data_IF_261232581676
#
_entry.id   IF_261232581676
#
_cell.length_a   1.000
_cell.length_b   1.000
_cell.length_c   1.000
_cell.angle_alpha   90.00
_cell.angle_beta   90.00
_cell.angle_gamma   90.00
#
_symmetry.space_group_name_H-M   'P 1'
#
loop_
_entity.id
_entity.type
_entity.pdbx_description
1 polymer ?
#
# COMPACT_ATOMS: atom_id res chain seq x y z
N UNK A 1 -30.84 -9.46 2.87
CA UNK A 1 -30.05 -10.89 3.04
C UNK A 1 -29.30 -11.60 1.88
N UNK A 2 -29.94 -11.51 0.86
CA UNK A 2 -28.25 -12.93 0.05
C UNK A 2 -27.20 -12.36 -0.45
N UNK A 3 -26.67 -10.62 -0.31
CA UNK A 3 -25.44 -10.42 -0.24
C UNK A 3 -24.37 -10.68 0.92
N UNK A 4 -25.42 -10.75 2.39
CA UNK A 4 -24.73 -11.32 3.59
C UNK A 4 -24.43 -12.20 3.54
N UNK A 5 -25.27 -13.60 3.06
CA UNK A 5 -24.83 -14.91 2.96
C UNK A 5 -23.53 -15.21 2.10
N UNK A 6 -24.00 -14.53 0.65
CA UNK A 6 -22.47 -14.18 -0.30
C UNK A 6 -21.26 -14.03 0.80
N UNK A 7 -20.81 -12.81 1.35
CA UNK A 7 -19.87 -12.53 1.77
C UNK A 7 -19.38 -13.21 2.95
N UNK A 8 -19.99 -13.90 4.24
CA UNK A 8 -20.22 -14.39 5.33
C UNK A 8 -19.86 -16.07 4.37
N UNK A 9 -20.22 -16.40 3.32
CA UNK A 9 -19.97 -17.72 3.16
C UNK A 9 -18.23 -17.68 2.40
N UNK A 10 -17.73 -16.69 1.72
CA UNK A 10 -16.59 -15.95 0.79
C UNK A 10 -15.85 -16.16 2.16
N UNK A 11 -16.00 -15.11 3.23
CA UNK A 11 -15.22 -14.81 4.70
C UNK A 11 -14.69 -16.51 5.23
N UNK A 12 -15.54 -17.06 5.41
CA UNK A 12 -15.77 -18.42 6.44
C UNK A 12 -14.78 -19.33 5.34
N UNK A 13 -15.15 -19.45 4.09
CA UNK A 13 -14.55 -20.20 2.91
C UNK A 13 -12.84 -19.67 2.78
N UNK A 14 -12.84 -18.22 2.89
CA UNK A 14 -11.24 -18.06 3.06
C UNK A 14 -10.36 -18.12 4.24
N UNK A 15 -10.95 -17.96 5.48
CA UNK A 15 -10.31 -18.06 6.97
C UNK A 15 -10.56 -19.19 7.49
N UNK A 16 -11.22 -20.55 7.08
CA UNK A 16 -11.54 -21.86 7.87
C UNK A 16 -10.80 -22.74 7.29
N UNK A 17 -11.12 -22.90 5.47
CA UNK A 17 -10.62 -23.90 4.25
C UNK A 17 -9.90 -23.50 3.92
N UNK A 18 -9.13 -22.31 3.54
CA UNK A 18 -7.94 -21.78 2.30
C UNK A 18 -6.51 -21.52 3.39
N UNK A 19 -6.33 -21.72 4.31
CA UNK A 19 -5.57 -21.34 4.88
C UNK A 19 -3.78 -21.76 4.36
N UNK A 20 -4.19 -22.27 2.98
CA UNK A 20 -2.82 -22.64 1.72
C UNK A 20 -3.11 -22.12 0.86
N UNK A 21 -4.15 -21.03 0.69
CA UNK A 21 -4.11 -20.13 -0.55
C UNK A 21 -3.05 -19.07 -0.21
N UNK A 22 -2.54 -19.20 -2.06
CA UNK A 22 -1.25 -18.74 -1.61
C UNK A 22 -1.40 -16.59 -2.05
N UNK A 23 -2.37 -16.42 -2.61
CA UNK A 23 -2.82 -15.09 -2.56
C UNK A 23 -3.16 -14.79 -0.78
N UNK A 24 -3.64 -15.38 0.22
CA UNK A 24 -4.12 -14.73 1.50
C UNK A 24 -2.21 -15.01 2.29
N UNK A 25 -1.82 -16.24 1.99
CA UNK A 25 -0.13 -16.44 2.49
C UNK A 25 0.82 -14.85 1.76
N UNK A 26 0.55 -14.75 0.87
CA UNK A 26 0.96 -13.09 -0.35
C UNK A 26 1.00 -12.36 0.83
N UNK A 27 -0.04 -11.69 1.46
CA UNK A 27 -1.00 -10.68 1.63
C UNK A 27 -0.71 -10.98 3.52
N UNK A 28 0.38 -12.06 3.90
CA UNK A 28 0.40 -12.04 5.49
C UNK A 28 2.03 -12.45 5.79
N UNK A 29 2.64 -12.17 4.69
CA UNK A 29 4.03 -12.42 5.01
C UNK A 29 4.47 -12.05 6.33
N UNK A 30 5.73 -12.50 6.85
CA UNK A 30 6.34 -11.43 8.21
C UNK A 30 7.09 -10.37 7.41
N UNK A 31 6.69 -9.31 8.09
CA UNK A 31 6.93 -7.99 7.65
C UNK A 31 8.36 -7.58 8.04
N UNK A 32 9.18 -6.84 7.32
CA UNK A 32 10.91 -6.38 7.49
C UNK A 32 11.26 -5.15 7.07
N UNK A 33 12.28 -5.05 7.55
CA UNK A 33 12.72 -3.11 7.45
C UNK A 33 14.11 -2.97 6.46
N UNK A 34 14.00 -2.74 5.37
CA UNK A 34 15.54 -2.91 4.97
C UNK A 34 16.84 -2.29 5.79
N UNK A 35 17.93 -2.58 5.99
CA UNK A 35 18.98 -1.08 7.10
C UNK A 35 19.29 -0.24 5.35
N UNK A 36 18.59 0.53 5.93
CA UNK A 36 19.20 1.60 5.31
C UNK A 36 20.46 2.55 5.77
N UNK A 37 21.62 2.82 5.13
CA UNK A 37 22.62 3.34 5.30
C UNK A 37 22.59 4.78 4.80
N UNK A 38 23.40 5.72 5.62
CA UNK A 38 23.14 7.17 5.71
C UNK A 38 23.56 7.23 4.34
N UNK A 39 24.11 6.89 3.40
CA UNK A 39 24.59 7.38 2.07
C UNK A 39 22.93 7.06 1.04
N UNK A 40 22.39 6.18 1.54
CA UNK A 40 20.68 5.80 1.03
C UNK A 40 20.11 7.15 1.07
N UNK A 41 20.23 8.12 1.98
CA UNK A 41 19.32 9.31 1.89
C UNK A 41 19.95 10.21 1.04
N UNK A 42 20.86 9.76 0.02
CA UNK A 42 21.58 10.81 -1.17
C UNK A 42 21.51 10.06 -2.11
N UNK A 43 21.17 8.83 -2.66
CA UNK A 43 20.76 7.67 -3.64
C UNK A 43 19.66 6.85 -3.25
N UNK A 44 18.70 6.33 -4.47
CA UNK A 44 17.94 5.70 -4.26
C UNK A 44 18.55 4.24 -3.92
N UNK A 45 18.66 3.98 -2.80
CA UNK A 45 18.40 2.71 -2.19
C UNK A 45 17.73 1.43 -2.35
N UNK A 46 17.63 0.03 -1.16
CA UNK A 46 16.67 -0.71 -0.72
C UNK A 46 15.47 0.18 -0.72
N UNK A 47 14.44 -0.18 -0.90
CA UNK A 47 13.24 0.55 -0.52
C UNK A 47 12.97 0.22 0.94
N UNK A 48 12.38 1.00 1.77
CA UNK A 48 12.58 0.89 3.53
C UNK A 48 11.76 -0.59 3.84
N UNK A 49 10.57 -0.97 3.47
CA UNK A 49 10.05 -2.47 4.11
C UNK A 49 10.84 -3.28 2.70
N UNK A 50 10.95 -3.92 3.69
CA UNK A 50 11.62 -5.54 3.27
C UNK A 50 10.42 -6.09 2.67
N UNK A 51 10.80 -7.02 1.33
CA UNK A 51 9.55 -7.65 0.66
C UNK A 51 10.23 -9.08 0.40
N UNK A 52 11.41 -9.69 0.80
CA UNK A 52 11.82 -10.84 0.18
C UNK A 52 11.09 -12.34 0.38
N UNK A 53 9.69 -11.82 1.75
CA UNK A 53 9.11 -12.99 2.37
C UNK A 53 7.84 -13.51 1.01
N UNK A 54 7.91 -12.54 -0.09
CA UNK A 54 6.89 -12.44 -0.77
C UNK A 54 7.48 -13.43 -1.93
N UNK A 55 8.40 -14.00 -2.04
CA UNK A 55 9.39 -14.58 -3.53
C UNK A 55 8.44 -16.68 -3.34
N UNK A 56 8.25 -16.44 -4.25
CA UNK A 56 7.74 -17.94 -4.84
C UNK A 56 6.39 -18.27 -3.60
N UNK A 57 5.89 -17.13 -3.22
CA UNK A 57 4.45 -17.91 -2.73
C UNK A 57 3.37 -17.84 -4.29
N UNK A 58 3.70 -17.14 -5.04
CA UNK A 58 2.40 -16.37 -6.10
C UNK A 58 3.46 -17.81 -7.44
N UNK A 59 1.81 -18.41 -7.92
CA UNK A 59 2.89 -19.61 -8.63
C UNK A 59 2.04 -19.09 -10.30
N UNK A 60 1.52 -18.65 -9.94
CA UNK A 60 -0.12 -18.45 -11.46
C UNK A 60 0.77 -17.04 -11.97
N UNK A 61 1.10 -16.98 -13.12
CA UNK A 61 1.48 -16.00 -14.13
C UNK A 61 1.10 -16.24 -15.22
N UNK A 62 1.25 -14.75 -16.03
CA UNK A 62 0.95 -14.56 -17.29
C UNK A 62 2.26 -15.41 -18.39
N UNK A 63 2.09 -14.79 -19.75
CA UNK A 63 3.08 -15.75 -20.79
C UNK A 63 4.74 -15.20 -20.46
N UNK A 64 4.65 -14.12 -19.87
CA UNK A 64 5.73 -13.63 -19.47
C UNK A 64 6.23 -13.70 -18.22
N UNK A 65 5.76 -14.47 -17.45
CA UNK A 65 6.28 -14.48 -15.84
C UNK A 65 5.63 -13.44 -14.95
N UNK A 66 4.54 -12.58 -15.60
CA UNK A 66 4.22 -11.72 -14.13
C UNK A 66 3.40 -11.88 -13.38
N UNK A 67 3.23 -12.26 -12.51
CA UNK A 67 2.45 -12.71 -11.33
C UNK A 67 0.57 -12.55 -11.46
N UNK A 68 -0.13 -13.17 -11.42
CA UNK A 68 -1.47 -12.82 -11.37
C UNK A 68 -1.82 -13.74 -10.05
N UNK A 69 -3.03 -12.74 -9.34
CA UNK A 69 -3.67 -13.43 -8.07
C UNK A 69 -4.88 -14.03 -8.44
N UNK A 70 -5.08 -14.94 -8.01
CA UNK A 70 -6.50 -15.93 -8.42
C UNK A 70 -7.80 -15.68 -6.91
N UNK A 71 -8.63 -14.71 -7.31
CA UNK A 71 -9.38 -13.96 -6.72
C UNK A 71 -10.40 -14.85 -6.60
N UNK A 72 -10.28 -16.09 -7.38
CA UNK A 72 -11.38 -17.51 -7.67
C UNK A 72 -12.82 -16.91 -7.95
N UNK A 73 -13.96 -17.78 -8.14
CA UNK A 73 -15.10 -17.46 -8.98
C UNK A 73 -15.25 -16.81 -10.80
N UNK A 74 -16.07 -15.67 -10.55
CA UNK A 74 -16.30 -15.04 -11.94
C UNK A 74 -14.83 -14.25 -11.99
N UNK A 75 -14.02 -13.85 -10.91
CA UNK A 75 -13.20 -12.76 -11.35
C UNK A 75 -11.65 -13.75 -11.94
N UNK A 76 -11.95 -14.95 -11.21
CA UNK A 76 -10.36 -15.35 -11.99
C UNK A 76 -8.91 -15.18 -11.40
N UNK A 77 -8.18 -14.90 -12.32
CA UNK A 77 -7.03 -14.49 -12.20
C UNK A 77 -6.83 -13.02 -12.57
N UNK A 78 -6.58 -12.41 -12.25
CA UNK A 78 -6.29 -10.71 -12.14
C UNK A 78 -5.08 -10.45 -11.90
N UNK A 79 -4.06 -9.25 -12.55
CA UNK A 79 -3.33 -8.47 -12.34
C UNK A 79 -3.67 -7.68 -11.27
N UNK A 80 -2.50 -7.78 -10.03
CA UNK A 80 -2.77 -6.73 -8.92
C UNK A 80 -1.58 -5.67 -8.85
N UNK A 81 -1.67 -4.64 -9.31
CA UNK A 81 0.04 -3.81 -9.39
C UNK A 81 0.26 -3.46 -7.86
N UNK A 82 -0.18 -3.38 -6.89
CA UNK A 82 0.14 -3.50 -5.57
C UNK A 82 1.16 -4.90 -5.53
N UNK A 83 0.74 -5.96 -5.36
CA UNK A 83 1.09 -7.33 -5.63
C UNK A 83 2.55 -7.59 -6.32
N UNK A 84 2.04 -7.48 -7.53
CA UNK A 84 3.55 -7.17 -8.57
C UNK A 84 4.84 -6.27 -8.12
N UNK A 85 4.24 -5.07 -7.60
CA UNK A 85 5.17 -4.24 -7.29
C UNK A 85 5.89 -4.35 -6.27
N UNK A 86 5.01 -5.38 -4.80
CA UNK A 86 5.76 -5.56 -3.92
C UNK A 86 6.73 -6.85 -4.07
N UNK A 87 6.48 -7.78 -4.64
CA UNK A 87 6.92 -8.70 -5.60
C UNK A 87 8.85 -8.76 -5.99
N UNK A 88 8.65 -7.56 -6.92
CA UNK A 88 9.76 -6.75 -8.04
C UNK A 88 10.43 -6.36 -6.62
N UNK A 89 10.05 -5.49 -5.62
CA UNK A 89 10.49 -5.13 -4.57
C UNK A 89 11.47 -5.87 -3.81
N UNK A 90 11.04 -7.07 -3.45
CA UNK A 90 11.01 -8.61 -3.10
C UNK A 90 12.41 -8.97 -3.69
N UNK A 91 12.14 -8.82 -5.24
CA UNK A 91 13.62 -9.44 -5.93
C UNK A 91 14.62 -8.38 -6.22
N UNK A 92 14.34 -7.04 -5.82
CA UNK A 92 15.33 -5.78 -5.89
C UNK A 92 16.60 -6.23 -4.14
N UNK A 93 15.34 -6.38 -3.29
CA UNK A 93 15.91 -6.62 -2.14
C UNK A 93 16.97 -8.04 -1.86
N UNK A 94 16.71 -9.09 -2.93
CA UNK A 94 17.95 -9.71 -3.01
C UNK A 94 18.84 -9.63 -3.88
N UNK A 95 18.83 -8.52 -4.87
CA UNK A 95 19.91 -8.03 -5.86
C UNK A 95 20.48 -7.18 -4.77
N UNK A 96 20.33 -6.35 -3.96
CA UNK A 96 21.09 -5.53 -2.98
C UNK A 96 21.58 -6.73 -2.04
N UNK A 97 21.49 -7.99 -1.62
CA UNK A 97 22.13 -8.77 -1.29
C UNK A 97 23.01 -9.67 -1.40
N UNK A 98 22.83 -8.95 -3.06
CA UNK A 98 24.31 -9.92 -3.96
C UNK A 98 23.72 -11.26 -4.63
N UNK A 99 22.33 -11.44 -4.63
CA UNK A 99 21.87 -12.64 -5.27
C UNK A 99 21.72 -12.45 -6.92
N UNK A 100 21.74 -13.03 -7.69
CA UNK A 100 21.43 -13.24 -9.04
C UNK A 100 20.16 -12.86 -9.36
N UNK A 101 18.83 -12.05 -9.04
CA UNK A 101 17.84 -12.20 -8.95
C UNK A 101 17.15 -10.74 -10.35
N UNK A 102 18.06 -10.58 -11.19
CA UNK A 102 17.70 -8.86 -12.10
C UNK A 102 16.68 -9.78 -13.06
N UNK A 103 17.00 -10.71 -13.60
CA UNK A 103 15.41 -10.97 -14.67
C UNK A 103 14.56 -11.61 -13.64
N UNK A 104 14.11 -11.61 -12.54
CA UNK A 104 12.95 -12.08 -11.70
C UNK A 104 12.49 -10.91 -11.45
N UNK A 105 13.06 -9.27 -11.03
CA UNK A 105 13.08 -8.31 -11.02
C UNK A 105 12.34 -7.56 -12.05
N UNK A 106 12.96 -7.45 -12.89
CA UNK A 106 12.75 -7.09 -14.25
C UNK A 106 11.51 -7.45 -15.11
N UNK A 107 11.32 -9.12 -15.02
CA UNK A 107 10.20 -9.60 -15.39
C UNK A 107 8.91 -8.85 -14.81
N UNK A 108 9.03 -9.12 -13.53
CA UNK A 108 7.54 -8.28 -12.57
C UNK A 108 7.63 -6.17 -13.03
N UNK A 109 8.60 -5.94 -12.85
CA UNK A 109 8.68 -4.61 -13.54
C UNK A 109 8.48 -4.02 -15.02
N UNK A 110 8.08 -5.19 -15.71
CA UNK A 110 8.07 -5.06 -17.01
C UNK A 110 6.39 -4.99 -17.14
N UNK A 111 5.56 -5.31 -16.40
CA UNK A 111 3.68 -4.68 -15.92
C UNK A 111 3.81 -3.72 -15.94
N UNK A 112 4.62 -2.53 -15.52
CA UNK A 112 4.39 -1.15 -14.96
C UNK A 112 4.88 -0.33 -16.88
N UNK A 113 5.63 -1.46 -17.45
CA UNK A 113 5.35 -0.54 -18.87
C UNK A 113 3.98 -1.26 -19.87
N UNK A 114 3.68 -1.85 -19.59
CA UNK A 114 3.07 -2.91 -20.91
C UNK A 114 1.59 -2.63 -20.20
N UNK A 115 1.54 -2.63 -18.98
CA UNK A 115 0.08 -2.50 -18.63
C UNK A 115 -0.43 -1.05 -17.90
N UNK A 116 0.01 -0.13 -18.41
CA UNK A 116 0.04 1.71 -17.98
C UNK A 116 -1.39 2.38 -18.83
N UNK A 117 -2.01 2.52 -18.07
CA UNK A 117 -3.23 3.19 -19.31
C UNK A 117 -3.06 4.78 -19.12
N UNK A 118 -2.80 5.22 -19.95
CA UNK A 118 -2.55 7.05 -20.22
C UNK A 118 -4.24 7.79 -19.99
N UNK A 119 -3.92 8.30 -18.97
CA UNK A 119 -5.23 9.43 -19.10
C UNK A 119 -4.70 11.04 -18.68
N UNK A 120 -5.14 11.69 -20.04
CA UNK A 120 -4.39 13.22 -20.29
C UNK A 120 -2.78 12.38 -20.63
N UNK A 121 -1.88 13.32 -19.49
CA UNK A 121 -0.51 12.82 -19.22
C UNK A 121 -0.37 12.00 -17.88
N UNK A 122 -1.24 11.79 -17.10
CA UNK A 122 -0.84 10.74 -16.48
C UNK A 122 -1.30 9.39 -16.50
N UNK A 123 0.02 8.78 -16.13
CA UNK A 123 0.10 7.02 -16.14
C UNK A 123 -0.58 6.71 -15.01
N UNK A 124 -1.43 5.26 -15.12
CA UNK A 124 -2.25 5.11 -14.10
C UNK A 124 -1.78 3.50 -14.33
N UNK A 125 -1.07 2.63 -13.56
CA UNK A 125 -1.72 1.51 -12.68
C UNK A 125 -2.77 1.04 -12.49
N UNK A 126 -3.87 1.09 -13.03
CA UNK A 126 -5.27 0.08 -12.09
C UNK A 126 -5.62 -0.76 -12.12
N UNK A 127 -6.43 -1.33 -11.56
CA UNK A 127 -7.36 -2.84 -10.89
C UNK A 127 -8.43 -2.89 -11.88
N UNK A 128 -8.90 -3.80 -12.89
CA UNK A 128 -9.38 -3.99 -14.09
C UNK A 128 -9.87 -5.03 -13.54
N UNK A 129 -10.45 -5.05 -12.29
CA UNK A 129 -11.94 -5.91 -11.76
C UNK A 129 -12.19 -5.16 -10.18
N UNK A 130 -13.58 -5.80 -9.71
CA UNK A 130 -14.29 -4.88 -9.37
C UNK A 130 -14.14 -5.32 -7.67
N UNK A 131 -13.68 -4.23 -7.13
CA UNK A 131 -13.50 -5.16 -5.63
C UNK A 131 -14.57 -4.50 -4.15
N UNK A 132 -14.61 -5.97 -3.76
CA UNK A 132 -16.14 -5.30 -2.37
C UNK A 132 -15.00 -4.56 -1.56
N UNK A 133 -15.11 -3.54 -0.77
CA UNK A 133 -14.84 -3.32 0.17
C UNK A 133 -16.07 -2.82 1.25
N UNK A 134 -16.09 -2.01 2.37
CA UNK A 134 -16.78 -1.03 2.88
C UNK A 134 -17.89 -0.14 1.87
N UNK A 135 -16.81 0.70 0.68
CA UNK A 135 -17.34 1.13 -0.35
C UNK A 135 -17.25 0.56 -1.31
N UNK A 136 -17.91 -0.07 -2.46
CA UNK A 136 -17.52 -0.91 -3.18
C UNK A 136 -16.61 -0.29 -4.51
N UNK A 137 -15.95 -1.18 -5.31
CA UNK A 137 -15.25 -0.26 -6.18
C UNK A 137 -15.50 -0.84 -7.43
N UNK A 138 -15.94 0.26 -8.21
CA UNK A 138 -15.89 -0.56 -9.99
C UNK A 138 -14.90 -0.56 -10.27
N UNK A 139 -15.01 -1.32 -11.50
CA UNK A 139 -13.43 -1.57 -12.54
C UNK A 139 -13.77 -0.57 -13.56
N UNK A 140 -12.71 0.06 -14.44
CA UNK A 140 -11.22 -0.03 -13.41
C UNK A 140 -10.96 0.83 -12.45
N UNK A 141 -10.03 0.99 -11.07
CA UNK A 141 -9.82 1.80 -10.28
C UNK A 141 -8.72 2.01 -9.62
N UNK A 142 -8.04 3.08 -9.68
CA UNK A 142 -7.12 3.81 -9.61
C UNK A 142 -6.50 3.71 -8.20
N UNK A 143 -5.14 3.57 -7.16
CA UNK A 143 -5.12 3.70 -6.19
C UNK A 143 -3.77 4.57 -6.17
N UNK A 144 -3.41 5.49 -4.44
CA UNK A 144 -2.22 6.22 -4.69
C UNK A 144 -1.15 5.14 -4.21
N UNK A 145 -1.81 4.19 -3.08
CA UNK A 145 -0.70 2.80 -3.19
C UNK A 145 0.01 2.30 -4.30
N UNK A 146 -0.54 2.28 -5.17
CA UNK A 146 -0.44 1.14 -6.77
C UNK A 146 0.82 2.56 -7.44
N UNK A 147 0.52 3.43 -7.69
CA UNK A 147 1.09 4.36 -8.33
C UNK A 147 2.57 4.72 -7.38
N UNK A 148 2.48 4.76 -5.93
CA UNK A 148 3.81 5.24 -5.16
C UNK A 148 4.54 3.69 -5.29
N UNK A 149 4.23 2.40 -5.38
CA UNK A 149 4.85 1.12 -5.31
C UNK A 149 5.17 1.12 -6.94
N UNK A 150 4.32 1.26 -8.10
CA UNK A 150 4.63 1.25 -9.42
C UNK A 150 6.23 2.08 -9.28
N UNK A 151 5.83 3.66 -9.44
CA UNK A 151 7.09 4.46 -9.45
C UNK A 151 8.10 4.19 -8.74
N UNK A 152 8.51 3.85 -7.77
CA UNK A 152 9.71 2.87 -6.89
C UNK A 152 10.16 1.62 -7.28
N UNK A 153 9.73 0.78 -8.05
CA UNK A 153 9.97 -0.13 -9.10
C UNK A 153 10.71 0.49 -10.30
N UNK A 154 9.26 1.27 -11.10
CA UNK A 154 10.27 1.59 -12.04
C UNK A 154 11.77 2.23 -12.02
N UNK A 155 11.59 4.00 -11.08
CA UNK A 155 13.18 3.62 -10.75
C UNK A 155 14.25 3.17 -10.48
N UNK A 156 14.13 2.14 -9.60
CA UNK A 156 15.23 0.41 -9.56
C UNK A 156 15.53 0.03 -10.62
N UNK A 157 14.63 -0.37 -11.48
CA UNK A 157 14.41 -1.34 -13.06
C UNK A 157 15.25 0.25 -14.04
N UNK A 158 15.27 1.48 -14.46
CA UNK A 158 16.06 1.90 -14.93
C UNK A 158 17.42 2.35 -14.46
N UNK A 159 17.68 2.02 -12.97
CA UNK A 159 19.04 2.01 -12.29
C UNK A 159 19.59 0.46 -13.08
N UNK A 160 18.46 -0.66 -12.71
CA UNK A 160 19.65 -1.69 -12.99
C UNK A 160 19.55 -2.14 -14.11
N UNK A 161 18.30 -1.18 -14.73
CA UNK A 161 18.45 -1.97 -16.66
C UNK A 161 19.22 -0.70 -17.77
N UNK A 162 19.41 0.40 -17.21
CA UNK A 162 19.52 2.03 -17.98
C UNK A 162 18.46 2.10 -18.81
N UNK A 163 17.31 1.51 -18.76
CA UNK A 163 16.25 1.66 -19.42
C UNK A 163 15.42 2.61 -19.49
N UNK A 164 15.22 3.87 -20.38
CA UNK A 164 14.83 4.97 -19.99
C UNK A 164 13.23 4.58 -20.30
N UNK A 165 12.51 3.33 -20.56
CA UNK A 165 10.94 3.45 -20.42
C UNK A 165 10.81 3.34 -19.15
N UNK A 166 11.50 2.60 -18.20
CA UNK A 166 11.07 2.91 -16.60
C UNK A 166 11.11 4.49 -16.46
N UNK A 167 12.30 5.49 -16.49
CA UNK A 167 12.12 6.88 -16.18
C UNK A 167 10.94 7.04 -16.24
N UNK A 168 10.86 6.92 -17.44
CA UNK A 168 9.32 7.79 -18.42
C UNK A 168 8.38 7.19 -17.58
N UNK A 169 7.70 6.01 -17.55
CA UNK A 169 7.09 5.35 -16.75
C UNK A 169 6.57 6.58 -15.17
N UNK A 170 7.80 5.99 -14.93
CA UNK A 170 7.47 7.10 -13.06
C UNK A 170 7.17 8.80 -13.18
N UNK A 171 7.63 9.22 -14.05
CA UNK A 171 7.59 10.53 -14.31
C UNK A 171 6.39 10.38 -14.55
N UNK A 172 5.51 9.83 -15.92
CA UNK A 172 4.18 10.12 -15.95
C UNK A 172 3.30 9.60 -15.14
N UNK A 173 3.76 8.50 -14.24
CA UNK A 173 3.13 7.97 -13.23
C UNK A 173 2.78 9.06 -11.98
N UNK A 174 4.31 9.95 -12.19
CA UNK A 174 4.09 10.78 -10.38
C UNK A 174 3.30 12.14 -10.68
N UNK A 175 2.58 11.94 -12.19
CA UNK A 175 1.40 13.29 -12.27
C UNK A 175 0.06 12.49 -11.72
N UNK A 176 0.15 11.72 -11.50
CA UNK A 176 -1.25 11.10 -10.89
C UNK A 176 -1.05 11.60 -9.06
N UNK A 177 -0.16 12.45 -8.84
CA UNK A 177 -0.11 12.93 -7.41
C UNK A 177 0.26 14.65 -7.77
N UNK A 178 0.20 15.03 -8.74
CA UNK A 178 0.10 16.69 -8.93
C UNK A 178 -1.57 16.79 -8.73
N UNK A 179 -2.71 16.03 -8.70
CA UNK A 179 -4.10 16.26 -9.15
C UNK A 179 -5.04 15.59 -7.83
N UNK A 180 -5.95 16.19 -7.35
CA UNK A 180 -6.90 15.53 -6.65
C UNK A 180 -7.99 14.93 -6.84
N UNK A 181 -8.21 13.58 -6.69
CA UNK A 181 -9.00 12.76 -7.03
C UNK A 181 -10.15 13.19 -7.82
N UNK A 182 -10.92 13.96 -7.15
CA UNK A 182 -12.34 14.37 -7.26
C UNK A 182 -12.63 15.34 -8.42
N UNK A 183 -10.99 16.39 -9.32
CA UNK A 183 -11.00 17.16 -10.09
C UNK A 183 -10.23 16.88 -11.28
N UNK A 184 -9.72 15.39 -11.26
CA UNK A 184 -9.38 15.02 -12.38
C UNK A 184 -9.26 12.69 -12.03
N UNK A 185 -9.65 12.65 -13.15
CA UNK A 185 -9.68 11.07 -13.47
C UNK A 185 -8.58 10.46 -13.10
N UNK A 186 -7.37 10.63 -13.21
CA UNK A 186 -5.81 10.64 -13.02
C UNK A 186 -5.33 10.83 -11.64
N UNK A 187 -6.44 12.21 -10.65
CA UNK A 187 -5.78 12.47 -9.55
C UNK A 187 -6.00 11.36 -8.59
N UNK A 188 -5.17 11.03 -7.66
CA UNK A 188 -4.69 10.26 -6.19
C UNK A 188 -5.18 11.30 -5.28
N UNK A 189 -5.15 12.55 -5.28
CA UNK A 189 -5.35 13.23 -3.88
C UNK A 189 -6.07 13.33 -3.82
N UNK A 190 -6.57 13.74 -2.13
CA UNK A 190 -7.41 14.34 -1.28
C UNK A 190 -7.03 15.66 -0.40
N UNK A 191 -7.76 16.05 0.10
CA UNK A 191 -7.33 17.91 0.92
C UNK A 191 -8.30 17.86 1.85
N UNK A 192 -8.91 16.74 2.17
CA UNK A 192 -9.83 16.85 3.23
C UNK A 192 -8.77 17.48 4.93
N UNK A 193 -10.02 18.59 5.40
CA UNK A 193 -9.37 19.39 6.24
C UNK A 193 -8.47 20.05 6.43
N UNK A 194 -7.79 20.80 5.22
CA UNK A 194 -6.52 21.13 5.11
C UNK A 194 -5.52 20.37 5.39
N UNK A 195 -5.39 18.96 4.81
CA UNK A 195 -4.48 18.15 4.77
C UNK A 195 -4.12 17.35 3.87
N UNK A 196 -3.27 17.08 2.98
CA UNK A 196 -3.04 16.34 1.80
C UNK A 196 -2.98 14.62 2.17
N UNK A 197 -3.91 14.35 1.22
CA UNK A 197 -4.08 12.78 1.70
C UNK A 197 -3.55 12.03 0.20
N UNK A 198 -2.93 11.03 0.79
CA UNK A 198 -2.82 9.49 -0.93
C UNK A 198 -3.88 8.78 -0.56
N UNK A 199 -4.82 8.20 -1.54
CA UNK A 199 -5.71 7.52 -1.14
C UNK A 199 -5.49 6.49 -2.07
N UNK A 200 -5.95 5.46 -1.15
CA UNK A 200 -5.58 4.16 -1.16
C UNK A 200 -6.69 4.13 -2.59
N UNK A 201 -7.79 3.90 -2.17
CA UNK A 201 -8.76 3.64 -2.29
C UNK A 201 -10.21 5.21 -2.92
N UNK A 202 -9.83 5.41 -4.02
CA UNK A 202 -10.67 6.74 -4.35
C UNK A 202 -12.74 6.49 -4.16
N UNK A 203 -12.59 6.76 -3.14
CA UNK A 203 -14.11 6.71 -2.75
C UNK A 203 -14.77 7.77 -2.16
N UNK A 204 -15.91 8.06 -2.09
CA UNK A 204 -16.37 9.70 -1.35
C UNK A 204 -17.53 8.93 -0.58
N UNK A 205 -17.90 9.61 0.81
CA UNK A 205 -16.63 10.44 1.20
C UNK A 205 -15.30 9.77 1.61
N UNK A 206 -14.27 10.06 1.27
CA UNK A 206 -12.79 9.60 1.25
C UNK A 206 -12.72 8.76 2.79
N UNK A 207 -12.02 7.96 2.74
CA UNK A 207 -11.42 7.00 3.64
C UNK A 207 -10.39 7.08 4.66
N UNK A 208 -9.48 7.80 3.99
CA UNK A 208 -7.82 7.62 4.28
C UNK A 208 -7.41 6.67 4.96
N UNK A 209 -7.03 5.74 4.22
CA UNK A 209 -6.28 4.39 4.26
C UNK A 209 -4.69 4.58 5.30
N UNK A 210 -4.78 3.69 6.16
CA UNK A 210 -3.33 4.95 6.61
C UNK A 210 -2.19 3.80 5.88
N UNK A 211 -1.88 2.64 6.27
CA UNK A 211 -0.97 2.32 5.37
C UNK A 211 -0.61 1.87 3.96
N UNK A 212 -1.98 2.23 3.09
CA UNK A 212 -2.00 2.72 1.90
C UNK A 212 -1.74 3.94 1.51
N UNK A 213 -1.96 5.05 2.17
CA UNK A 213 -1.10 6.75 2.28
C UNK A 213 0.37 6.03 2.47
N UNK A 214 0.75 5.56 3.49
CA UNK A 214 2.55 5.40 4.18
C UNK A 214 3.10 5.03 3.00
N UNK A 215 3.02 3.83 2.10
CA UNK A 215 3.34 3.36 1.10
C UNK A 215 3.20 4.00 -0.09
N UNK A 216 2.08 4.95 -0.42
CA UNK A 216 2.07 5.95 -1.80
C UNK A 216 2.93 7.12 -1.46
N UNK A 217 3.61 7.42 0.00
CA UNK A 217 4.31 8.74 0.52
C UNK A 217 5.55 7.86 0.79
N UNK A 218 6.20 6.80 0.65
CA UNK A 218 7.21 6.55 0.30
C UNK A 218 7.54 6.14 -1.48
N UNK A 219 6.87 6.22 -2.22
CA UNK A 219 6.24 6.37 -3.71
C UNK A 219 7.13 7.75 -3.89
N UNK A 220 6.44 8.69 -3.22
CA UNK A 220 6.78 10.26 -3.36
C UNK A 220 8.11 10.76 -3.09
N UNK A 221 8.65 10.01 -1.91
CA UNK A 221 10.17 10.04 -1.17
C UNK A 221 11.10 9.52 -1.98
N UNK A 222 10.65 8.29 -3.09
CA UNK A 222 12.10 7.77 -4.08
C UNK A 222 11.50 8.82 -5.13
N UNK A 223 10.55 8.91 -5.42
CA UNK A 223 10.57 9.91 -6.68
C UNK A 223 11.86 11.41 -5.97
N UNK A 224 11.15 11.94 -5.11
CA UNK A 224 11.82 13.34 -4.46
C UNK A 224 13.02 13.21 -4.28
N UNK A 225 13.80 12.12 -4.07
CA UNK A 225 15.44 11.44 -3.86
C UNK A 225 15.85 11.45 -5.26
N UNK A 226 14.98 10.71 -6.27
CA UNK A 226 15.83 10.49 -7.64
C UNK A 226 16.02 11.70 -8.57
N UNK A 227 14.65 12.47 -8.28
CA UNK A 227 14.91 13.61 -9.17
C UNK A 227 15.16 14.95 -8.93
N UNK A 228 15.37 14.88 -7.82
CA UNK A 228 15.23 16.42 -6.94
C UNK A 228 14.33 17.55 -7.11
N UNK A 229 12.81 16.52 -7.15
CA UNK A 229 11.98 17.69 -7.84
C UNK A 229 11.03 18.47 -6.96
N UNK A 230 10.81 19.73 -6.64
CA UNK A 230 10.93 20.56 -5.17
C UNK A 230 9.34 20.24 -5.13
N UNK A 231 8.35 19.98 -6.00
CA UNK A 231 7.04 19.49 -5.74
C UNK A 231 6.66 18.34 -4.96
N UNK A 232 8.13 17.36 -5.50
CA UNK A 232 8.18 15.70 -4.81
C UNK A 232 7.93 15.60 -3.02
N UNK A 233 9.16 17.31 -3.19
CA UNK A 233 9.76 17.45 -1.93
C UNK A 233 8.54 18.55 -0.95
N UNK A 234 8.10 18.82 -1.79
CA UNK A 234 7.20 19.56 -0.59
C UNK A 234 5.99 18.96 -0.52
N UNK A 235 5.50 17.98 -1.49
CA UNK A 235 4.25 17.11 -1.08
C UNK A 235 4.29 15.88 -0.04
N UNK A 236 6.23 15.57 -0.01
CA UNK A 236 6.77 14.46 0.68
C UNK A 236 6.16 15.28 2.67
N UNK A 237 6.74 16.96 2.22
CA UNK A 237 6.88 17.25 3.51
C UNK A 237 4.84 17.40 4.18
N UNK A 238 4.37 17.85 3.44
CA UNK A 238 2.89 18.13 3.32
C UNK A 238 2.31 17.03 3.78
N UNK A 239 2.45 15.54 3.51
CA UNK A 239 2.19 14.34 3.82
C UNK A 239 2.70 13.91 5.28
N UNK A 240 3.64 14.41 5.37
CA UNK A 240 4.21 14.11 6.77
C UNK A 240 3.73 14.76 7.66
N UNK A 241 3.45 15.85 7.19
CA UNK A 241 2.42 17.03 8.58
C UNK A 241 1.31 16.46 8.61
N UNK A 242 0.60 16.00 7.53
CA UNK A 242 -0.62 15.14 7.06
C UNK A 242 -0.75 14.13 8.55
N UNK A 243 0.39 13.34 8.20
CA UNK A 243 0.21 12.39 9.69
C UNK A 243 0.77 12.67 10.58
N UNK A 244 1.40 13.73 11.14
CA UNK A 244 1.95 14.11 12.19
C UNK A 244 0.90 14.67 13.07
N UNK A 245 -0.19 15.40 12.07
CA UNK A 245 -1.54 15.84 12.84
C UNK A 245 -2.70 15.33 12.87
N UNK A 246 -2.63 13.96 12.53
CA UNK A 246 -3.70 12.74 12.22
C UNK A 246 -3.45 11.17 12.65
N UNK A 247 -2.26 11.57 13.60
CA UNK A 247 -1.95 9.95 14.15
C UNK A 247 -2.59 9.67 14.72
N UNK A 248 -3.07 10.91 16.05
CA UNK A 248 -3.69 10.54 17.24
C UNK A 248 -5.39 9.82 16.62
N UNK A 249 -5.88 10.16 15.60
CA UNK A 249 -7.37 9.69 15.32
C UNK A 249 -7.25 8.29 15.06
N UNK A 250 -5.92 7.94 14.01
CA UNK A 250 -6.05 6.78 14.17
C UNK A 250 -5.67 5.67 15.29
N UNK A 251 -5.38 6.09 16.72
CA UNK A 251 -4.86 5.59 17.43
C UNK A 251 -6.29 5.90 18.69
N UNK A 252 -7.38 3.94 18.85
CA UNK A 252 -8.18 3.71 19.34
C UNK A 252 -8.14 4.07 20.78
N UNK A 253 -6.70 4.19 21.53
CA UNK A 253 -6.05 4.00 22.86
C UNK A 253 -6.09 2.46 22.94
N UNK A 254 -6.84 1.71 22.65
CA UNK A 254 -6.56 -0.06 22.71
C UNK A 254 -5.83 -0.22 21.58
N UNK A 255 -5.77 0.45 20.35
CA UNK A 255 -5.36 -0.60 18.95
C UNK A 255 -5.69 0.54 17.98
N UNK A 256 -4.99 0.01 16.69
CA UNK A 256 -4.86 1.19 15.56
C UNK A 256 -6.34 1.03 14.69
N UNK A 257 -7.10 1.87 14.19
CA UNK A 257 -8.13 2.18 13.18
C UNK A 257 -6.91 1.88 12.10
N UNK A 258 -7.85 1.04 10.79
CA UNK A 258 -7.39 0.71 9.78
C UNK A 258 -7.41 2.00 8.91
N UNK A 259 -8.76 3.02 8.96
CA UNK A 259 -8.98 3.81 8.09
C UNK A 259 -9.83 5.26 9.18
N UNK A 260 -9.85 6.79 8.37
CA UNK A 260 -10.62 7.21 9.29
C UNK A 260 -11.85 7.67 8.38
N UNK A 261 -12.97 6.63 8.21
CA UNK A 261 -14.37 6.87 8.17
C UNK A 261 -14.98 7.72 9.00
N UNK A 262 -14.35 7.64 10.65
CA UNK A 262 -15.46 8.37 10.98
C UNK A 262 -15.03 10.18 11.75
N UNK A 263 -14.08 10.21 10.25
CA UNK A 263 -13.85 11.58 9.88
C UNK A 263 -14.80 12.54 9.17
N UNK A 264 -15.47 11.25 8.47
CA UNK A 264 -16.65 11.96 7.61
C UNK A 264 -17.88 11.38 7.74
N UNK A 265 -18.33 10.64 8.44
CA UNK A 265 -19.45 9.89 8.64
C UNK A 265 -19.53 9.53 10.42
N UNK A 266 -19.93 10.20 11.14
CA UNK A 266 -19.84 10.13 12.75
C UNK A 266 -20.94 8.71 13.11
N UNK A 267 -21.63 8.22 12.58
CA UNK A 267 -22.46 7.03 12.93
C UNK A 267 -21.87 5.35 12.71
N UNK A 268 -20.76 5.90 12.03
CA UNK A 268 -19.92 4.21 11.63
C UNK A 268 -19.65 3.77 13.07
N UNK A 269 -19.55 2.50 13.07
CA UNK A 269 -18.59 1.68 14.20
C UNK A 269 -16.88 1.88 13.69
N UNK A 270 -16.18 1.57 14.83
CA UNK A 270 -14.71 1.61 14.57
C UNK A 270 -14.20 0.32 14.07
N UNK A 271 -13.55 0.84 13.27
CA UNK A 271 -13.11 -0.34 12.63
C UNK A 271 -11.69 -0.59 13.09
N UNK A 272 -11.03 -1.63 13.82
CA UNK A 272 -9.47 -1.81 14.02
C UNK A 272 -9.23 -2.45 13.22
N UNK A 273 -7.70 -2.27 12.93
CA UNK A 273 -7.60 -3.35 12.12
C UNK A 273 -7.06 -4.37 12.22
N UNK A 274 -6.56 -5.46 11.69
CA UNK A 274 -5.84 -6.66 11.77
C UNK A 274 -4.69 -6.77 12.20
N UNK A 275 -4.52 -8.04 12.96
CA UNK A 275 -3.31 -8.23 13.86
C UNK A 275 -1.93 -7.75 12.84
N UNK A 276 -2.02 -8.39 11.59
CA UNK A 276 -0.77 -7.61 10.64
C UNK A 276 -0.93 -6.78 10.35
N UNK A 277 -2.21 -5.34 9.90
CA UNK A 277 -2.11 -4.40 10.33
C UNK A 277 -1.64 -3.64 11.00
N UNK A 278 -2.15 -4.23 12.59
CA UNK A 278 -1.21 -3.20 13.61
C UNK A 278 0.35 -3.65 13.91
N UNK A 279 0.84 -5.22 12.93
CA UNK A 279 2.13 -4.86 12.68
C UNK A 279 2.75 -4.25 11.88
N UNK A 280 2.39 -3.79 10.72
CA UNK A 280 2.53 -2.87 9.62
C UNK A 280 2.42 -1.54 9.71
N UNK A 281 1.89 -0.81 10.91
CA UNK A 281 1.54 0.19 11.40
C UNK A 281 2.86 0.52 11.70
N UNK A 282 3.26 -0.13 12.90
CA UNK A 282 4.05 -0.03 13.90
C UNK A 282 5.70 0.13 12.82
N UNK A 283 5.71 -0.80 12.12
CA UNK A 283 6.62 -0.92 10.95
C UNK A 283 6.91 0.56 10.18
N UNK A 284 6.05 0.67 10.14
CA UNK A 284 5.94 1.90 8.93
C UNK A 284 6.21 2.74 9.82
N UNK A 285 5.54 3.14 11.07
CA UNK A 285 6.10 4.05 12.14
C UNK A 285 7.61 3.79 12.19
N UNK A 286 8.39 2.88 12.11
CA UNK A 286 9.99 2.73 12.56
C UNK A 286 10.66 3.17 11.07
N UNK A 287 10.10 3.32 10.09
CA UNK A 287 10.26 3.27 8.67
C UNK A 287 10.50 4.85 9.01
N UNK A 288 9.27 5.75 9.26
CA UNK A 288 9.33 6.66 8.66
C UNK A 288 10.02 7.63 9.85
N UNK A 289 10.26 6.99 11.14
CA UNK A 289 10.82 7.63 12.13
C UNK A 289 12.91 7.88 11.55
N UNK A 290 12.88 6.20 11.24
CA UNK A 290 14.52 6.19 10.29
C UNK A 290 14.48 7.01 9.36
N UNK A 291 13.50 7.43 8.35
CA UNK A 291 13.84 8.35 7.14
C UNK A 291 14.16 9.84 7.50
N UNK A 292 12.90 10.67 8.86
CA UNK A 292 13.15 11.58 9.07
C UNK A 292 13.81 12.34 10.13
N UNK A 293 14.13 11.01 11.21
CA UNK A 293 14.56 11.45 12.46
C UNK A 293 13.13 12.03 13.37
N UNK A 294 12.15 12.06 12.95
CA UNK A 294 10.98 12.91 13.57
C UNK A 294 10.45 11.84 14.48
N UNK A 295 10.77 12.21 15.75
CA UNK A 295 10.36 11.56 17.36
C UNK A 295 8.99 11.23 17.37
N UNK A 296 8.18 11.96 16.66
CA UNK A 296 6.54 11.76 16.89
C UNK A 296 6.30 9.78 16.64
N UNK A 297 6.61 9.48 15.22
CA UNK A 297 6.60 8.39 14.87
C UNK A 297 7.59 7.36 15.30
N UNK A 298 8.17 8.07 16.26
CA UNK A 298 8.83 6.77 17.39
C UNK A 298 8.11 6.44 18.92
N UNK A 299 7.52 7.81 18.86
CA UNK A 299 6.29 7.94 20.20
C UNK A 299 5.13 6.82 19.39
N UNK A 300 4.77 7.00 18.45
CA UNK A 300 3.80 6.30 18.07
C UNK A 300 3.62 4.90 17.53
N UNK A 301 5.57 4.28 17.20
CA UNK A 301 5.53 2.88 17.31
C UNK A 301 5.59 2.03 19.02
N UNK A 302 6.43 2.59 19.33
CA UNK A 302 6.54 2.30 20.97
C UNK A 302 4.89 2.19 21.63
N UNK A 303 3.90 3.16 21.46
CA UNK A 303 2.95 3.31 22.23
C UNK A 303 1.71 2.01 21.31
N UNK A 304 2.20 1.84 19.81
CA UNK A 304 1.15 0.46 19.06
C UNK A 304 2.04 -0.42 19.39
N UNK A 305 3.13 -0.34 19.50
CA UNK A 305 4.01 -1.87 20.39
C UNK A 305 3.28 -2.31 21.43
N UNK A 306 2.81 -1.25 22.71
CA UNK A 306 2.97 -1.80 23.96
C UNK A 306 1.04 -2.39 23.84
N UNK A 307 0.69 -1.71 22.89
CA UNK A 307 -1.15 -2.27 22.53
C UNK A 307 -0.82 -3.24 22.09
N UNK A 308 -0.12 -4.08 20.69
CA UNK A 308 0.07 -4.94 20.31
C UNK A 308 0.40 -6.04 21.25
N UNK A 309 1.21 -6.00 22.31
CA UNK A 309 1.99 -7.25 23.47
C UNK A 309 0.88 -7.17 24.86
N UNK A 310 -0.26 -6.35 24.73
CA UNK A 310 -1.49 -6.05 25.74
C UNK A 310 -2.35 -7.31 25.62
N UNK A 311 -2.09 -8.31 26.22
CA UNK A 311 -3.23 -9.77 26.15
C UNK A 311 -4.65 -8.79 26.64
N UNK A 312 -5.62 -8.12 26.83
CA UNK A 312 -6.34 -7.39 27.31
C UNK A 312 -6.64 -6.60 25.93
N UNK A 313 -5.78 -5.73 25.50
CA UNK A 313 -6.31 -4.73 24.07
C UNK A 313 -6.42 -5.59 22.76
N UNK A 314 -5.50 -6.49 23.09
CA UNK A 314 -5.50 -7.23 21.58
C UNK A 314 -7.11 -8.07 21.89
N UNK A 315 -7.76 -8.50 22.74
CA UNK A 315 -8.67 -9.42 22.63
C UNK A 315 -9.90 -8.30 22.91
N UNK A 316 -9.88 -6.82 23.22
CA UNK A 316 -10.55 -5.78 23.07
C UNK A 316 -10.83 -5.50 21.20
N UNK A 317 -9.71 -5.89 20.98
CA UNK A 317 -9.44 -5.06 19.45
C UNK A 317 -10.06 -6.55 18.21
N UNK A 318 -10.01 -7.56 18.54
CA UNK A 318 -11.15 -8.77 18.12
C UNK A 318 -12.46 -8.85 18.31
N UNK A 319 -12.70 -7.99 19.25
CA UNK A 319 -14.47 -8.30 19.89
C UNK A 319 -14.64 -7.33 19.42
N UNK A 320 -13.88 -6.27 19.06
CA UNK A 320 -14.76 -4.55 18.17
C UNK A 320 -14.59 -5.42 16.60
N UNK A 321 -13.48 -5.94 16.63
CA UNK A 321 -13.39 -6.00 14.61
C UNK A 321 -14.56 -7.56 14.70
N UNK A 322 -14.99 -7.96 15.01
CA UNK A 322 -16.30 -8.99 15.21
C UNK A 322 -17.77 -7.90 15.22
N UNK A 323 -17.72 -6.90 16.06
CA UNK A 323 -18.83 -6.26 16.05
C UNK A 323 -18.87 -5.35 14.81
N UNK A 324 -17.68 -4.63 14.49
CA UNK A 324 -17.67 -4.27 13.39
C UNK A 324 -18.25 -5.21 11.98
N UNK A 325 -18.13 -6.21 11.58
CA UNK A 325 -18.60 -7.57 10.61
C UNK A 325 -19.59 -7.30 11.07
N UNK A 326 -20.32 -7.66 11.91
CA UNK A 326 -21.57 -7.86 12.26
C UNK A 326 -22.36 -7.01 12.22
N UNK A 327 -21.92 -5.54 11.82
CA UNK A 327 -22.67 -4.76 12.12
C UNK A 327 -22.63 -3.89 10.61
N UNK A 328 -21.43 -4.64 9.94
CA UNK A 328 -21.44 -3.48 8.31
C UNK A 328 -22.16 -4.69 7.47
N UNK A 329 -21.53 -5.73 7.86
CA UNK A 329 -21.85 -7.17 6.38
C UNK A 329 -22.97 -8.00 6.94
#
# INVERSE_FOLDING_TARGET
MISRYKYLKRVFSAYIFNKGDSNLAFWHTPLGINKIKKDDKSSLGAYPQNFENKIGLIKTHDDRGVIMLDYKGDLGLQYNPNAIAQLSLGYYDKIIAGDNCINDFLTQASYFIDHGRMVDDVLLWEYEFPFEMRNPLSSPWRSALAQGQGISVCLRAYMVSGNELYLNAAKKAFMSFHHFSREHPGGVLDDSRGYTWLEEYIVSPPNHVLNGFIWALLGVYDYALYTNDDYAWDLWKSCLKTLRENLEHYDLGFWTSYDLVKFNEGTHPLMPCSIYYQNLHIIQMKILHMLTSDDVFKRYEERWMLQLLNTPKRIMSQIWKIYFKLRWF
#
